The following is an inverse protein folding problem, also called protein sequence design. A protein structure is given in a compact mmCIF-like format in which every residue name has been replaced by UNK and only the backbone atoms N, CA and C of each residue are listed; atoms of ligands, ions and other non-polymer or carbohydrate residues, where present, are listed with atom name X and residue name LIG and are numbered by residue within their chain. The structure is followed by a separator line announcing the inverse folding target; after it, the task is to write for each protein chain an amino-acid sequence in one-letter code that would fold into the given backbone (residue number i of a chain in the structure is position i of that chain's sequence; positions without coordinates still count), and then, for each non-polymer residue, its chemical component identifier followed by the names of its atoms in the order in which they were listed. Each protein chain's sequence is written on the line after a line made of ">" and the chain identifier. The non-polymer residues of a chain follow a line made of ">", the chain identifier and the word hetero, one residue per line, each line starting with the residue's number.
data_IF_335107320541
#
_entry.id   IF_335107320541
#
_cell.length_a   1.000
_cell.length_b   1.000
_cell.length_c   1.000
_cell.angle_alpha   90.00
_cell.angle_beta   90.00
_cell.angle_gamma   90.00
#
_symmetry.space_group_name_H-M   'P 1'
#
loop_
_entity.id
_entity.type
_entity.pdbx_description
1 polymer ?
#
# COMPACT_ATOMS: atom_id res chain seq x y z
N UNK A 1 3.36 19.37 -8.55
CA UNK A 1 3.24 18.55 -10.00
C UNK A 1 4.75 18.00 -10.19
N UNK A 2 5.61 18.79 -10.42
CA UNK A 2 6.66 18.21 -10.88
C UNK A 2 7.16 16.94 -10.27
N UNK A 3 6.77 16.12 -9.12
CA UNK A 3 7.13 14.91 -8.33
C UNK A 3 6.37 13.87 -9.15
N UNK A 4 4.85 13.86 -9.92
CA UNK A 4 4.05 13.29 -10.24
C UNK A 4 4.98 12.58 -11.54
N UNK A 5 4.99 14.26 -12.38
CA UNK A 5 4.93 14.30 -13.73
C UNK A 5 6.57 13.54 -13.63
N UNK A 6 7.64 13.45 -12.88
CA UNK A 6 8.79 12.49 -12.57
C UNK A 6 8.60 11.35 -12.89
N UNK A 7 7.83 10.79 -11.90
CA UNK A 7 7.62 9.25 -12.18
C UNK A 7 6.82 8.92 -12.99
N UNK A 8 5.82 9.64 -13.72
CA UNK A 8 5.26 9.68 -15.11
C UNK A 8 6.22 9.41 -15.79
N UNK A 9 6.87 10.30 -16.40
CA UNK A 9 8.45 10.19 -17.41
C UNK A 9 9.13 8.92 -17.29
N UNK A 10 9.58 8.67 -15.90
CA UNK A 10 9.81 7.30 -16.04
C UNK A 10 9.03 5.81 -15.87
N UNK A 11 7.66 6.07 -16.31
CA UNK A 11 7.26 4.85 -16.96
C UNK A 11 6.73 3.89 -15.77
N UNK A 12 6.51 2.69 -16.43
CA UNK A 12 6.49 1.44 -15.53
C UNK A 12 7.72 1.63 -14.42
N UNK A 13 8.88 2.04 -14.32
CA UNK A 13 9.94 1.82 -13.29
C UNK A 13 9.51 3.10 -12.56
N UNK A 14 9.11 4.09 -12.98
CA UNK A 14 8.44 5.61 -11.76
C UNK A 14 7.01 4.77 -10.85
N UNK A 15 6.16 4.52 -11.65
CA UNK A 15 4.85 3.52 -11.05
C UNK A 15 5.42 2.67 -10.22
N UNK A 16 6.59 1.59 -10.53
CA UNK A 16 7.44 0.38 -9.30
C UNK A 16 7.73 1.35 -8.22
N UNK A 17 8.57 2.43 -8.15
CA UNK A 17 9.31 2.94 -7.16
C UNK A 17 8.46 4.04 -6.45
N UNK A 18 7.45 4.38 -6.70
CA UNK A 18 6.58 5.31 -6.23
C UNK A 18 5.13 4.37 -5.40
N UNK A 19 4.62 3.31 -6.16
CA UNK A 19 4.28 2.13 -5.20
C UNK A 19 4.52 1.69 -3.90
N UNK A 20 6.41 1.36 -4.01
CA UNK A 20 6.77 0.54 -3.14
C UNK A 20 6.96 1.78 -1.97
N UNK A 21 7.38 3.21 -2.17
CA UNK A 21 7.32 4.03 -1.02
C UNK A 21 5.89 4.36 -0.64
N UNK A 22 4.97 4.32 -1.56
CA UNK A 22 3.79 4.79 -1.24
C UNK A 22 3.51 3.97 0.32
N UNK A 23 3.75 2.45 0.06
CA UNK A 23 3.35 2.17 1.21
C UNK A 23 4.23 2.15 2.50
N UNK A 24 4.92 2.88 2.77
CA UNK A 24 5.86 3.34 3.68
C UNK A 24 5.91 4.87 3.83
N UNK A 25 5.76 6.07 3.34
CA UNK A 25 5.51 7.36 3.14
C UNK A 25 3.76 7.49 2.58
N UNK A 26 2.73 7.66 3.30
CA UNK A 26 1.72 8.06 3.11
C UNK A 26 1.50 8.72 1.51
N UNK A 27 2.12 8.25 0.25
CA UNK A 27 2.37 9.59 -0.91
C UNK A 27 1.49 8.87 -2.13
N UNK A 28 0.07 9.77 -2.33
CA UNK A 28 -0.75 8.70 -3.42
C UNK A 28 0.42 8.46 -4.78
N UNK A 29 -0.68 7.31 -4.90
CA UNK A 29 0.08 6.91 -6.18
C UNK A 29 -1.13 7.00 -7.45
N UNK A 30 -2.04 7.56 -7.10
CA UNK A 30 -3.42 7.82 -8.24
C UNK A 30 -2.54 9.03 -9.19
N UNK A 31 -2.71 10.19 -8.98
CA UNK A 31 -1.71 10.75 -10.03
C UNK A 31 -1.24 9.98 -11.11
N UNK A 32 -0.22 9.23 -10.75
CA UNK A 32 0.82 8.67 -11.26
C UNK A 32 0.12 7.43 -12.63
N UNK A 33 -1.04 6.49 -12.08
CA UNK A 33 -1.52 6.13 -12.41
C UNK A 33 -2.75 6.22 -13.16
N UNK A 34 -3.52 7.29 -13.01
CA UNK A 34 -3.84 8.14 -14.16
C UNK A 34 -2.97 9.01 -15.66
N UNK A 35 -1.97 9.37 -15.15
CA UNK A 35 -1.01 9.90 -16.02
C UNK A 35 -0.67 8.91 -17.01
N UNK A 36 -0.67 7.69 -16.29
CA UNK A 36 0.02 6.58 -17.56
C UNK A 36 -1.06 5.79 -18.12
N UNK A 37 -2.21 5.80 -17.34
CA UNK A 37 -3.32 5.59 -17.98
C UNK A 37 -3.87 6.73 -19.91
N UNK A 38 -3.73 7.84 -19.32
CA UNK A 38 -3.60 8.84 -20.50
C UNK A 38 -3.01 9.21 -21.21
N UNK A 39 -1.40 8.29 -21.19
CA UNK A 39 -0.38 7.88 -22.20
C UNK A 39 -0.59 6.67 -22.54
N UNK A 40 -1.66 5.76 -22.74
CA UNK A 40 -2.23 4.97 -23.57
C UNK A 40 -1.57 3.89 -23.16
N UNK A 41 -0.88 3.93 -22.10
CA UNK A 41 -0.21 2.23 -21.23
C UNK A 41 -1.62 1.58 -20.59
N UNK A 42 -1.09 0.27 -20.99
CA UNK A 42 -1.57 -1.03 -21.29
C UNK A 42 -2.29 -1.03 -19.36
N UNK A 43 -3.62 -1.36 -19.27
CA UNK A 43 -3.77 -1.27 -17.86
C UNK A 43 -3.76 -2.12 -17.02
N UNK A 44 -3.81 -3.66 -17.21
CA UNK A 44 -3.16 -4.92 -16.51
C UNK A 44 -1.43 -4.78 -15.98
N UNK A 45 -0.99 -3.92 -17.33
CA UNK A 45 0.76 -3.83 -16.55
C UNK A 45 0.92 -2.77 -15.45
N UNK A 46 -0.17 -1.95 -16.03
CA UNK A 46 -0.38 -1.04 -14.49
C UNK A 46 -0.55 -1.42 -13.53
N UNK A 47 -1.90 -2.51 -13.03
CA UNK A 47 -2.02 -2.51 -11.95
C UNK A 47 -1.09 -4.01 -11.79
N UNK A 48 -0.66 -4.72 -12.30
CA UNK A 48 0.27 -5.40 -11.87
C UNK A 48 1.54 -4.77 -11.47
N UNK A 49 2.13 -3.84 -11.74
CA UNK A 49 3.17 -3.17 -11.63
C UNK A 49 3.14 -2.61 -10.49
N UNK A 50 1.77 -1.55 -9.85
CA UNK A 50 1.20 -0.69 -8.95
C UNK A 50 1.20 -1.86 -7.92
N UNK A 51 0.72 -3.00 -7.81
CA UNK A 51 0.43 -4.00 -6.99
C UNK A 51 1.64 -4.90 -6.12
N UNK A 52 2.30 -5.32 -7.17
CA UNK A 52 3.81 -5.73 -7.02
C UNK A 52 4.85 -4.66 -5.85
N UNK A 53 4.65 -3.54 -6.52
CA UNK A 53 5.65 -2.78 -5.76
C UNK A 53 4.66 -2.29 -4.54
N UNK A 54 3.41 -2.00 -4.23
CA UNK A 54 2.72 -1.99 -3.17
C UNK A 54 3.39 -3.29 -2.39
N UNK A 55 3.12 -4.21 -2.71
CA UNK A 55 3.53 -5.50 -1.85
C UNK A 55 4.34 -5.38 -1.28
N UNK A 56 5.42 -5.17 -2.24
CA UNK A 56 6.89 -5.13 -1.84
C UNK A 56 7.50 -4.43 -0.43
N UNK A 57 6.66 -2.88 -0.48
CA UNK A 57 6.63 -1.35 0.11
C UNK A 57 6.11 -2.23 1.03
N UNK A 58 5.28 -2.38 0.96
CA UNK A 58 4.26 -3.05 2.74
C UNK A 58 5.02 -4.07 3.45
N UNK A 59 5.94 -5.14 2.60
CA UNK A 59 6.54 -6.36 3.27
C UNK A 59 7.95 -5.30 3.71
N UNK A 60 8.67 -4.66 3.41
CA UNK A 60 9.53 -3.83 3.81
C UNK A 60 9.03 -3.00 5.37
N UNK A 61 7.97 -2.06 5.12
CA UNK A 61 6.96 -1.60 6.23
C UNK A 61 6.96 -2.09 7.72
N UNK A 62 6.52 -3.98 7.08
CA UNK A 62 6.71 -4.78 8.50
C UNK A 62 7.84 -5.26 9.14
N UNK A 63 8.97 -5.19 7.91
CA UNK A 63 10.38 -5.81 8.35
C UNK A 63 10.77 -4.49 9.30
N UNK A 64 10.56 -3.61 9.01
CA UNK A 64 10.80 -2.15 10.01
C UNK A 64 10.38 -2.18 11.49
N UNK A 65 8.97 -2.45 11.15
CA UNK A 65 8.28 -2.54 12.03
C UNK A 65 8.83 -3.56 13.11
N UNK A 66 8.94 -4.71 12.68
CA UNK A 66 9.37 -5.93 13.50
C UNK A 66 10.77 -5.65 14.15
N UNK A 67 11.95 -5.47 12.84
CA UNK A 67 13.55 -5.68 13.60
C UNK A 67 13.89 -4.04 14.16
N UNK A 68 13.33 -3.08 13.58
CA UNK A 68 13.78 -1.61 14.25
C UNK A 68 12.62 -1.17 15.17
N UNK A 69 11.55 -0.64 14.89
CA UNK A 69 10.75 0.16 15.83
C UNK A 69 10.61 -0.60 16.60
N UNK A 70 10.25 -2.21 16.78
CA UNK A 70 9.78 -2.51 18.17
C UNK A 70 11.27 -2.62 18.99
N UNK A 71 12.23 -2.59 18.70
CA UNK A 71 13.44 -2.68 19.68
C UNK A 71 13.07 -1.05 19.86
N UNK A 72 12.61 0.07 19.58
CA UNK A 72 13.05 1.52 20.08
C UNK A 72 11.56 1.82 21.13
N UNK A 73 10.58 1.32 20.62
CA UNK A 73 9.67 1.51 21.26
C UNK A 73 9.63 0.80 22.45
N UNK A 74 9.49 1.53 23.62
CA UNK A 74 9.54 0.78 25.47
C UNK A 74 8.46 0.45 25.67
N UNK A 75 7.97 -0.47 25.17
CA UNK A 75 6.72 -1.01 26.12
C UNK A 75 7.01 -1.27 27.52
N UNK A 76 6.10 0.06 28.02
CA UNK A 76 6.40 -0.03 30.03
C UNK A 76 5.75 -1.34 30.35
N UNK A 77 4.63 -1.82 29.92
CA UNK A 77 4.39 -2.39 30.62
C UNK A 77 3.98 -3.66 29.69
N UNK A 78 4.56 -4.92 30.56
CA UNK A 78 4.40 -6.49 29.55
C UNK A 78 3.04 -6.60 29.47
N UNK A 79 2.04 -6.56 29.97
CA UNK A 79 1.11 -7.70 30.31
C UNK A 79 0.11 -6.52 29.05
N UNK A 80 0.34 -5.46 28.76
CA UNK A 80 -0.43 -4.30 27.89
C UNK A 80 0.00 -5.32 26.52
N UNK A 81 1.29 -5.28 26.56
CA UNK A 81 2.05 -5.99 25.20
C UNK A 81 1.20 -6.91 24.34
N UNK A 82 1.07 -8.00 25.66
CA UNK A 82 0.68 -9.25 25.31
C UNK A 82 -0.75 -9.23 25.05
N UNK A 83 -1.64 -7.61 24.95
CA UNK A 83 -2.97 -7.96 25.28
C UNK A 83 -3.05 -7.51 24.30
N UNK A 84 -2.34 -6.82 23.25
CA UNK A 84 -2.38 -5.85 21.90
C UNK A 84 -1.84 -6.67 20.98
N UNK A 85 -0.77 -7.68 21.36
CA UNK A 85 -0.51 -8.86 21.00
C UNK A 85 -1.23 -9.73 20.64
N UNK A 86 -2.23 -10.20 21.04
CA UNK A 86 -3.29 -11.17 21.21
C UNK A 86 -4.23 -11.11 20.16
N UNK A 87 -5.24 -9.22 20.43
CA UNK A 87 -5.76 -8.51 19.85
C UNK A 87 -5.65 -8.38 18.35
N UNK A 88 -4.50 -8.28 18.10
CA UNK A 88 -4.05 -8.08 16.96
C UNK A 88 -3.83 -9.29 16.18
N UNK A 89 -3.40 -10.76 16.82
CA UNK A 89 -3.75 -12.28 16.34
C UNK A 89 -5.32 -12.32 15.85
N UNK A 90 -6.31 -11.88 16.65
CA UNK A 90 -7.52 -12.16 16.38
C UNK A 90 -7.93 -11.14 14.96
N UNK A 91 -7.67 -9.60 15.10
CA UNK A 91 -8.43 -8.73 14.52
C UNK A 91 -7.31 -8.15 13.33
N UNK A 92 -6.40 -7.97 13.45
CA UNK A 92 -5.08 -8.19 12.50
C UNK A 92 -5.41 -8.00 10.87
N UNK A 93 -5.97 -9.48 10.50
CA UNK A 93 -6.43 -9.95 9.40
C UNK A 93 -7.53 -8.98 8.90
N UNK A 94 -8.23 -9.05 9.77
CA UNK A 94 -9.44 -7.56 9.44
C UNK A 94 -9.07 -5.86 9.05
N UNK A 95 -8.30 -5.76 9.85
CA UNK A 95 -7.46 -4.50 9.85
C UNK A 95 -6.39 -3.97 8.44
N UNK A 96 -5.58 -5.49 8.53
CA UNK A 96 -4.66 -5.24 7.39
C UNK A 96 -5.59 -5.34 6.14
N UNK A 97 -6.91 -6.18 5.81
CA UNK A 97 -8.11 -5.70 4.64
C UNK A 97 -8.74 -4.38 4.60
N UNK A 98 -8.61 -4.00 5.73
CA UNK A 98 -9.53 -2.80 5.75
C UNK A 98 -8.69 -1.46 5.43
N UNK A 99 -7.54 -1.22 6.14
CA UNK A 99 -6.88 -0.04 6.54
C UNK A 99 -6.29 0.47 4.79
N UNK A 100 -5.94 -0.39 3.51
CA UNK A 100 -5.16 0.16 2.71
C UNK A 100 -6.67 1.34 1.79
N UNK A 101 -7.59 1.42 2.64
CA UNK A 101 -8.78 2.17 2.31
C UNK A 101 -8.54 3.08 2.50
N UNK A 102 -8.06 3.54 3.96
CA UNK A 102 -7.68 4.73 5.22
C UNK A 102 -6.86 5.09 4.65
N UNK A 103 -6.73 6.66 4.50
CA UNK A 103 -5.74 7.37 4.66
C UNK A 103 -5.06 7.28 5.67
N UNK A 104 -3.22 7.49 5.23
CA UNK A 104 -2.27 6.97 6.65
C UNK A 104 -2.26 5.85 7.20
N UNK A 105 -3.56 5.53 7.72
CA UNK A 105 -3.78 4.05 8.33
C UNK A 105 -3.17 2.82 7.22
N UNK A 106 -3.69 2.93 6.35
CA UNK A 106 -2.91 2.15 5.04
C UNK A 106 -1.78 1.51 4.42
N UNK A 107 -1.14 2.86 4.91
CA UNK A 107 0.67 3.05 4.80
C UNK A 107 1.44 2.45 6.09
N UNK A 108 0.49 2.73 7.34
CA UNK A 108 1.01 2.70 8.22
C UNK A 108 0.94 1.13 9.24
N UNK A 109 -0.77 0.75 8.45
CA UNK A 109 -0.76 -0.78 8.76
C UNK A 109 0.43 -2.34 9.19
N UNK A 110 1.27 -1.85 7.41
CA UNK A 110 1.79 -2.96 7.50
C UNK A 110 3.20 -2.78 8.57
N UNK A 111 3.67 -1.37 8.78
CA UNK A 111 4.51 -1.41 10.39
C UNK A 111 4.11 -1.69 11.61
N UNK A 112 2.81 -1.25 11.87
CA UNK A 112 2.09 -1.64 12.89
C UNK A 112 2.21 -3.31 13.05
N UNK A 113 1.94 -3.91 12.01
CA UNK A 113 1.98 -5.86 12.07
C UNK A 113 2.91 -6.18 12.56
N UNK A 114 4.43 -5.47 11.76
CA UNK A 114 5.62 -5.85 12.01
C UNK A 114 5.58 -5.60 13.77
N UNK A 115 5.58 -4.33 14.29
CA UNK A 115 5.38 -4.32 15.55
C UNK A 115 5.00 -4.98 16.20
N UNK A 116 3.75 -5.31 16.02
CA UNK A 116 2.92 -6.37 16.38
C UNK A 116 3.78 -8.33 16.76
N UNK A 117 4.35 -8.28 15.71
CA UNK A 117 5.08 -9.41 15.28
C UNK A 117 3.84 -10.59 14.93
N UNK A 118 3.04 -10.24 13.84
CA UNK A 118 1.96 -10.43 13.57
C UNK A 118 2.77 -11.72 12.43
N UNK A 119 2.31 -12.84 12.47
CA UNK A 119 2.64 -14.13 11.63
C UNK A 119 2.50 -13.53 9.95
N UNK A 120 4.02 -13.71 9.97
CA UNK A 120 4.20 -12.99 7.68
C UNK A 120 3.58 -13.47 7.11
N UNK A 121 3.25 -14.82 7.21
CA UNK A 121 2.12 -15.48 6.06
C UNK A 121 1.02 -15.32 5.73
N UNK A 122 0.93 -15.12 7.30
CA UNK A 122 -1.18 -14.39 7.35
C UNK A 122 -0.76 -13.15 6.78
N UNK A 123 0.24 -12.30 7.11
CA UNK A 123 0.56 -10.53 6.90
C UNK A 123 0.65 -11.06 5.46
N UNK A 124 1.01 -11.54 4.86
CA UNK A 124 1.73 -11.79 3.25
C UNK A 124 0.01 -11.45 2.24
N UNK A 125 -0.44 -12.88 2.63
CA UNK A 125 -1.77 -13.19 1.90
C UNK A 125 -2.47 -12.25 1.91
N UNK A 126 -2.62 -11.60 3.57
CA UNK A 126 -3.99 -10.76 3.86
C UNK A 126 -3.76 -9.57 2.97
N UNK A 127 -2.41 -8.66 3.12
CA UNK A 127 -2.44 -7.35 2.57
C UNK A 127 -2.41 -7.42 0.97
N UNK A 128 -1.30 -8.25 0.19
CA UNK A 128 -1.74 -9.37 -0.99
C UNK A 128 -3.11 -8.83 -2.03
N UNK A 129 -3.88 -9.76 -0.82
CA UNK A 129 -5.45 -9.57 -0.79
C UNK A 129 -5.76 -8.07 -1.18
N UNK A 130 -5.43 -7.34 -0.14
CA UNK A 130 -6.01 -5.86 0.17
C UNK A 130 -5.29 -4.95 -1.03
N UNK A 131 -4.19 -4.57 -0.97
CA UNK A 131 -3.15 -4.19 -2.26
C UNK A 131 -3.85 -4.56 -3.60
N UNK A 132 -4.15 -5.86 -3.99
CA UNK A 132 -4.76 -6.04 -5.08
C UNK A 132 -6.28 -5.47 -5.57
N UNK A 133 -7.49 -5.60 -4.44
CA UNK A 133 -8.19 -4.97 -4.50
C UNK A 133 -8.62 -3.30 -4.58
N UNK A 134 -7.57 -2.83 -3.37
CA UNK A 134 -7.39 -1.31 -3.75
C UNK A 134 -6.85 -1.12 -5.06
N UNK A 135 -5.54 -1.83 -5.53
CA UNK A 135 -4.90 -1.87 -6.93
C UNK A 135 -6.28 -1.44 -8.15
N UNK A 136 -6.97 -2.65 -8.07
CA UNK A 136 -7.88 -2.91 -8.86
C UNK A 136 -8.88 -1.74 -8.71
N UNK A 137 -9.76 -1.19 -7.75
CA UNK A 137 -10.58 0.17 -7.39
C UNK A 137 -10.28 1.00 -8.18
N UNK A 138 -8.52 1.59 -7.93
CA UNK A 138 -8.02 2.76 -8.69
C UNK A 138 -7.84 2.78 -9.92
N UNK A 139 -7.33 1.39 -10.80
CA UNK A 139 -7.47 1.22 -12.08
C UNK A 139 -9.00 1.39 -12.64
N UNK A 140 -9.28 0.72 -12.24
CA UNK A 140 -11.18 1.00 -13.21
C UNK A 140 -11.31 2.16 -12.60
N UNK A 141 -11.49 3.20 -11.42
CA UNK A 141 -11.99 4.04 -11.76
C UNK A 141 -11.39 5.03 -12.44
N UNK A 142 -10.20 5.00 -12.39
CA UNK A 142 -8.90 6.05 -13.34
C UNK A 142 -9.59 5.74 -14.90
N UNK A 143 -10.09 4.33 -15.39
CA UNK A 143 -10.27 4.10 -16.51
C UNK A 143 -11.93 5.00 -16.36
N UNK A 144 -12.47 5.07 -15.86
CA UNK A 144 -14.41 5.40 -16.22
C UNK A 144 -14.02 6.99 -15.95
N UNK A 145 -12.82 7.48 -15.06
CA UNK A 145 -12.79 9.00 -15.19
C UNK A 145 -12.31 9.71 -16.60
N UNK A 146 -11.55 8.78 -17.14
CA UNK A 146 -10.39 9.16 -18.65
C UNK A 146 -12.40 9.04 -19.60
N UNK A 147 -12.63 8.15 -19.85
CA UNK A 147 -13.70 8.01 -20.76
C UNK A 147 -15.02 8.97 -20.31
N UNK A 148 -15.18 9.05 -19.35
CA UNK A 148 -15.99 10.34 -19.34
C UNK A 148 -15.63 11.58 -19.68
N UNK A 149 -14.32 12.14 -19.14
CA UNK A 149 -13.33 13.36 -19.68
C UNK A 149 -13.67 13.05 -21.36
N UNK A 150 -13.64 11.97 -21.85
CA UNK A 150 -13.37 11.69 -23.41
C UNK A 150 -14.70 12.36 -24.45
N UNK A 151 -16.04 11.95 -23.51
CA UNK A 151 -17.29 11.78 -23.58
C UNK A 151 -17.59 13.44 -23.97
N UNK A 152 -17.24 14.56 -22.69
CA UNK A 152 -17.39 16.01 -22.51
C UNK A 152 -16.76 16.67 -23.66
N UNK A 153 -15.73 16.25 -24.52
CA UNK A 153 -14.92 17.12 -25.64
C UNK A 153 -15.28 16.49 -26.38
#
# INVERSE_FOLDING_TARGET
>A
MALFELFILYGMMGLFAISLISSIIPIPTEPVVFGLLDFGKNPEIILTTLVVGSIIGASLGYLVGKYELRRIIPFHNIEKEKHMQMQFRRYGALFLLVSPWIPLVGDLAPIVAGIENYEIKRFLVVISAAKIVKGMGIVYLSIKVLDWALFLK
#
